data_IF_956967746690
#
_entry.id   IF_956967746690
#
_cell.length_a   1.000
_cell.length_b   1.000
_cell.length_c   1.000
_cell.angle_alpha   90.00
_cell.angle_beta   90.00
_cell.angle_gamma   90.00
#
_symmetry.space_group_name_H-M   'P 1'
#
loop_
_entity.id
_entity.type
_entity.pdbx_description
1 polymer ?
#
# COMPACT_ATOMS: atom_id res chain seq x y z
N UNK A 1 -15.08 -21.81 19.42
CA UNK A 1 -14.48 -20.14 19.82
C UNK A 1 -13.14 -20.33 19.41
N UNK A 2 -12.73 -20.30 18.34
CA UNK A 2 -11.03 -19.91 17.78
C UNK A 2 -10.34 -18.89 18.49
N UNK A 3 -9.37 -18.94 19.19
CA UNK A 3 -8.31 -17.88 19.74
C UNK A 3 -7.12 -17.51 18.83
N UNK A 4 -7.65 -16.95 17.34
CA UNK A 4 -5.91 -17.29 16.90
C UNK A 4 -5.68 -15.45 17.51
N UNK A 5 -4.75 -15.98 18.56
CA UNK A 5 -3.68 -14.91 18.63
C UNK A 5 -2.30 -14.71 18.46
N UNK A 6 -1.69 -14.11 18.13
CA UNK A 6 -0.34 -14.24 17.74
C UNK A 6 0.53 -13.52 18.85
N UNK A 7 1.37 -14.27 19.03
CA UNK A 7 2.15 -13.42 20.63
C UNK A 7 3.49 -12.17 20.19
N UNK A 8 3.21 -11.66 19.11
CA UNK A 8 3.39 -10.79 18.62
C UNK A 8 2.97 -9.59 18.84
N UNK A 9 3.99 -8.41 19.31
CA UNK A 9 3.27 -7.18 19.57
C UNK A 9 2.99 -6.27 18.48
N UNK A 10 3.88 -6.31 17.44
CA UNK A 10 3.40 -5.78 16.14
C UNK A 10 2.47 -6.25 15.48
N UNK A 11 1.05 -6.33 15.55
CA UNK A 11 -0.33 -7.15 14.76
C UNK A 11 -0.52 -7.03 13.88
N UNK A 12 -0.20 -5.18 13.34
CA UNK A 12 -0.46 -4.73 12.23
C UNK A 12 0.33 -3.59 11.90
N UNK A 13 1.80 -3.54 10.74
CA UNK A 13 2.74 -2.74 10.37
C UNK A 13 2.86 -2.32 9.34
N UNK A 14 3.03 -1.03 8.46
CA UNK A 14 3.00 -0.53 7.53
C UNK A 14 4.72 -0.24 7.22
N UNK A 15 5.67 -0.57 5.93
CA UNK A 15 6.48 -0.72 6.01
C UNK A 15 7.09 -0.29 4.32
N UNK A 16 8.04 -0.29 3.95
CA UNK A 16 8.96 -0.01 2.72
C UNK A 16 9.56 -1.39 2.82
N UNK A 17 9.35 -1.84 1.22
CA UNK A 17 10.26 -3.09 0.74
C UNK A 17 11.48 -2.81 0.94
N UNK A 18 12.85 -3.36 1.27
CA UNK A 18 13.88 -3.18 1.17
C UNK A 18 14.54 -3.86 -0.01
N UNK A 19 14.45 -5.37 0.40
CA UNK A 19 14.79 -6.48 -0.42
C UNK A 19 13.93 -7.71 -0.83
N UNK A 20 14.20 -8.58 -1.91
CA UNK A 20 13.37 -9.57 -2.45
C UNK A 20 13.58 -10.95 -2.56
N UNK A 21 14.91 -10.88 -2.33
CA UNK A 21 16.29 -11.82 -2.57
C UNK A 21 15.78 -12.96 -2.23
N UNK A 22 15.03 -13.22 -1.67
CA UNK A 22 14.51 -14.13 -0.43
C UNK A 22 13.60 -15.36 -1.05
N UNK A 23 13.45 -16.54 -1.35
CA UNK A 23 12.04 -17.19 -1.88
C UNK A 23 11.12 -16.90 -1.08
N UNK A 24 9.79 -16.45 -1.96
CA UNK A 24 8.42 -16.32 -1.30
C UNK A 24 8.83 -15.56 0.40
N UNK A 25 9.62 -14.57 0.36
CA UNK A 25 10.29 -13.59 1.78
C UNK A 25 10.46 -12.30 1.00
N UNK A 26 9.74 -11.28 1.57
CA UNK A 26 10.14 -9.77 1.56
C UNK A 26 10.42 -9.30 2.49
N UNK A 27 11.80 -8.44 2.80
CA UNK A 27 12.51 -8.33 3.55
C UNK A 27 11.99 -6.49 3.63
N UNK A 28 11.32 -5.97 4.79
CA UNK A 28 10.33 -4.50 4.79
C UNK A 28 11.08 -3.99 5.97
N UNK A 29 11.37 -2.91 5.51
CA UNK A 29 11.61 -1.61 6.58
C UNK A 29 10.78 -0.81 7.43
N UNK A 30 10.41 -1.10 8.79
CA UNK A 30 9.09 -0.44 9.44
C UNK A 30 10.08 0.66 10.12
N UNK A 31 9.33 1.93 10.15
CA UNK A 31 10.05 2.75 10.65
C UNK A 31 9.02 3.67 11.74
N UNK A 32 8.80 3.84 13.37
CA UNK A 32 8.72 4.40 14.07
C UNK A 32 9.32 6.05 14.76
N UNK A 33 8.25 6.54 15.15
CA UNK A 33 8.78 7.82 15.82
C UNK A 33 9.14 7.04 17.09
N UNK A 34 10.41 7.84 18.12
CA UNK A 34 10.46 7.48 19.03
C UNK A 34 10.99 9.05 19.83
N UNK A 35 10.78 8.81 20.76
CA UNK A 35 11.15 10.46 21.55
C UNK A 35 12.23 10.16 22.14
N UNK A 36 13.03 11.07 21.99
CA UNK A 36 14.03 10.89 22.19
C UNK A 36 14.28 12.29 23.61
N UNK A 37 14.53 11.85 25.32
CA UNK A 37 14.22 12.68 25.98
C UNK A 37 15.39 13.37 26.75
N UNK A 38 16.04 13.67 25.97
CA UNK A 38 17.12 14.74 26.23
C UNK A 38 16.55 16.04 25.33
N UNK A 39 16.27 15.73 23.88
CA UNK A 39 15.83 16.53 22.87
C UNK A 39 14.61 16.77 22.97
N UNK A 40 14.01 16.15 23.29
CA UNK A 40 12.38 16.08 23.40
C UNK A 40 11.84 16.06 22.10
N UNK A 41 12.90 15.68 21.34
CA UNK A 41 12.40 15.73 19.35
C UNK A 41 11.78 13.76 19.21
N UNK A 42 10.83 14.07 17.89
CA UNK A 42 10.80 12.60 17.26
C UNK A 42 11.91 12.21 16.80
N UNK A 43 12.36 11.17 16.81
CA UNK A 43 12.91 10.43 15.89
C UNK A 43 12.71 9.58 14.47
N UNK A 44 12.78 9.19 13.80
CA UNK A 44 12.78 7.91 12.73
C UNK A 44 13.28 7.08 12.99
N UNK A 45 12.88 5.70 13.94
CA UNK A 45 13.80 4.71 14.31
C UNK A 45 13.05 3.53 13.63
N UNK A 46 14.00 3.07 12.61
CA UNK A 46 13.31 1.87 11.57
C UNK A 46 14.19 0.64 12.46
N UNK A 47 13.59 -0.99 11.90
CA UNK A 47 13.84 -1.67 12.27
C UNK A 47 13.19 -3.00 11.28
N UNK A 48 13.61 -3.68 10.79
CA UNK A 48 13.56 -4.74 9.66
C UNK A 48 12.99 -5.90 10.42
N UNK A 49 11.92 -6.17 9.41
CA UNK A 49 11.13 -7.33 9.39
C UNK A 49 10.69 -8.03 8.06
N UNK A 50 10.83 -9.37 8.10
CA UNK A 50 10.42 -10.48 7.42
C UNK A 50 9.11 -10.70 7.31
N UNK A 51 8.30 -10.83 6.11
CA UNK A 51 7.54 -11.36 5.75
C UNK A 51 7.24 -12.12 4.30
N UNK A 52 5.99 -13.04 4.73
CA UNK A 52 6.15 -14.39 4.08
C UNK A 52 4.95 -13.45 2.92
N UNK A 53 5.55 -13.59 1.65
CA UNK A 53 4.99 -13.40 0.21
C UNK A 53 4.57 -14.88 -0.75
N UNK A 54 3.09 -15.27 -0.36
CA UNK A 54 2.88 -16.22 -1.02
C UNK A 54 3.21 -16.48 -2.69
N UNK A 55 3.40 -15.42 -3.38
CA UNK A 55 2.99 -15.27 -5.06
C UNK A 55 3.82 -14.02 -5.40
N UNK A 56 5.03 -13.94 -4.64
CA UNK A 56 6.56 -13.16 -4.82
C UNK A 56 6.23 -11.93 -5.69
N UNK A 57 4.90 -10.90 -5.22
CA UNK A 57 4.82 -9.78 -5.79
C UNK A 57 4.61 -8.24 -5.37
N UNK A 58 6.18 -8.38 -4.29
CA UNK A 58 6.53 -7.23 -3.79
C UNK A 58 7.54 -7.43 -4.90
N UNK A 59 7.82 -5.93 -4.90
CA UNK A 59 9.05 -5.30 -5.40
C UNK A 59 9.83 -4.02 -4.22
N UNK A 60 10.86 -4.28 -4.86
CA UNK A 60 11.61 -2.96 -3.84
C UNK A 60 10.95 -1.73 -3.93
N UNK A 61 11.04 -1.00 -2.79
CA UNK A 61 10.24 -0.06 -3.13
C UNK A 61 9.15 0.26 -2.66
N UNK A 62 8.44 -0.80 -2.92
CA UNK A 62 6.94 -0.68 -2.69
C UNK A 62 6.72 -0.41 -1.16
N UNK A 63 5.17 0.38 -0.68
CA UNK A 63 4.89 -0.23 0.72
C UNK A 63 3.39 -1.17 0.88
N UNK A 64 3.83 -1.83 1.72
CA UNK A 64 2.71 -2.75 1.70
C UNK A 64 2.96 -2.87 3.62
N UNK A 65 1.46 -3.50 3.68
CA UNK A 65 0.73 -3.71 5.07
C UNK A 65 1.50 -5.04 5.28
N UNK A 66 1.35 -5.36 6.29
CA UNK A 66 2.18 -6.34 6.96
C UNK A 66 1.09 -6.89 8.15
N UNK A 67 0.87 -8.08 8.20
CA UNK A 67 -0.54 -8.70 9.70
C UNK A 67 0.52 -10.24 10.20
N UNK A 68 0.60 -9.64 11.45
CA UNK A 68 0.90 -10.87 12.39
C UNK A 68 0.83 -12.14 12.09
N UNK A 69 1.60 -13.14 11.75
CA UNK A 69 0.91 -14.62 11.67
C UNK A 69 1.04 -14.77 13.26
N UNK A 70 -0.22 -15.74 13.44
CA UNK A 70 -0.81 -16.35 14.91
C UNK A 70 0.62 -17.50 15.17
N UNK A 71 1.30 -17.94 14.23
CA UNK A 71 2.17 -18.89 14.25
C UNK A 71 3.02 -18.40 13.63
N UNK A 72 4.69 -18.22 14.09
CA UNK A 72 5.50 -17.91 12.89
C UNK A 72 6.24 -19.33 12.60
N UNK A 73 6.37 -18.60 11.42
CA UNK A 73 6.95 -19.88 10.10
C UNK A 73 8.18 -20.27 10.19
N UNK A 74 9.36 -19.25 10.74
CA UNK A 74 10.63 -19.53 11.02
C UNK A 74 11.19 -18.30 12.46
N UNK A 75 12.43 -18.97 12.58
CA UNK A 75 12.50 -17.46 13.89
C UNK A 75 12.32 -16.24 13.08
N UNK A 76 12.62 -15.84 12.21
CA UNK A 76 12.55 -14.24 11.47
C UNK A 76 11.35 -13.59 10.83
N UNK A 77 10.56 -14.85 10.38
CA UNK A 77 9.31 -15.10 9.71
C UNK A 77 8.07 -15.10 10.45
N UNK A 78 8.06 -13.70 11.06
CA UNK A 78 6.67 -13.86 12.09
C UNK A 78 5.30 -12.48 11.07
N UNK A 79 5.25 -11.85 10.13
CA UNK A 79 4.79 -11.79 9.56
C UNK A 79 4.19 -12.30 8.10
N UNK A 80 3.03 -12.12 7.68
CA UNK A 80 2.31 -12.41 6.54
C UNK A 80 2.19 -11.26 5.80
N UNK A 81 2.43 -10.93 4.41
CA UNK A 81 2.25 -9.67 3.36
C UNK A 81 0.22 -9.83 3.54
N UNK A 82 -0.04 -8.84 3.60
CA UNK A 82 -1.80 -8.56 3.99
C UNK A 82 -2.18 -8.00 2.34
N UNK A 83 -1.21 -6.69 2.07
CA UNK A 83 -1.45 -5.69 0.67
C UNK A 83 -0.32 -5.05 0.49
N UNK A 84 -0.20 -4.54 -1.01
CA UNK A 84 0.28 -3.99 -1.23
C UNK A 84 -0.46 -2.41 -1.37
N UNK A 85 0.28 -1.52 -0.12
CA UNK A 85 -0.79 -0.14 -0.12
C UNK A 85 -0.22 0.32 -1.58
N UNK A 86 1.05 0.85 -2.15
CA UNK A 86 1.74 1.77 -2.81
C UNK A 86 2.30 0.99 -3.43
N UNK A 87 2.39 0.75 -5.14
CA UNK A 87 2.80 0.32 -5.88
C UNK A 87 4.03 1.02 -6.30
N UNK A 88 5.49 0.70 -6.22
CA UNK A 88 6.26 1.77 -6.40
C UNK A 88 6.25 2.04 -8.30
N UNK A 89 6.18 3.01 -8.67
CA UNK A 89 5.73 3.50 -9.87
C UNK A 89 4.36 3.58 -10.80
N UNK A 90 3.71 2.75 -9.89
CA UNK A 90 2.11 2.51 -10.38
C UNK A 90 0.95 2.95 -9.08
N UNK A 91 1.38 3.64 -8.51
CA UNK A 91 0.58 4.39 -7.71
C UNK A 91 -0.81 4.52 -8.00
N UNK A 92 -1.94 3.91 -7.09
CA UNK A 92 -3.31 4.56 -7.50
C UNK A 92 -3.45 5.65 -6.12
N UNK A 93 -4.22 6.62 -6.75
CA UNK A 93 -4.61 7.09 -5.26
C UNK A 93 -6.21 7.00 -5.00
N UNK A 94 -5.89 6.72 -3.35
CA UNK A 94 -7.11 5.83 -2.63
C UNK A 94 -8.09 7.00 -2.79
N UNK A 95 -8.24 7.87 -3.11
CA UNK A 95 -9.65 8.53 -2.67
C UNK A 95 -10.02 8.21 -4.47
N UNK A 96 -9.49 8.72 -5.51
CA UNK A 96 -10.33 8.91 -6.87
C UNK A 96 -9.95 7.78 -7.28
N UNK A 97 -9.03 7.10 -7.18
CA UNK A 97 -9.02 5.32 -7.70
C UNK A 97 -8.37 5.69 -9.15
N UNK A 98 -7.90 6.99 -9.12
CA UNK A 98 -7.12 7.20 -10.65
C UNK A 98 -5.63 7.00 -10.39
N UNK A 99 -4.49 6.60 -11.23
CA UNK A 99 -3.80 6.53 -11.63
C UNK A 99 -2.49 8.13 -11.36
N UNK A 100 -1.45 8.03 -10.44
CA UNK A 100 -1.10 8.76 -10.33
C UNK A 100 0.58 8.54 -9.80
N UNK A 101 1.10 9.95 -10.52
CA UNK A 101 2.40 10.16 -10.71
C UNK A 101 3.14 11.27 -9.72
N UNK A 102 3.38 11.55 -8.44
CA UNK A 102 3.56 12.18 -7.28
C UNK A 102 2.23 13.05 -6.97
N UNK A 103 2.72 13.93 -6.89
CA UNK A 103 1.24 15.29 -7.14
C UNK A 103 0.16 15.30 -8.80
N UNK A 104 0.78 14.60 -9.46
CA UNK A 104 -0.13 14.80 -10.86
C UNK A 104 -0.60 13.77 -10.82
N UNK A 105 -1.85 13.80 -11.88
CA UNK A 105 -2.54 12.60 -12.33
C UNK A 105 -2.37 12.13 -13.58
N UNK A 106 -2.45 11.13 -13.67
CA UNK A 106 -2.02 10.63 -15.21
C UNK A 106 -3.25 10.30 -15.97
N UNK A 107 -4.26 10.27 -15.35
CA UNK A 107 -5.69 10.71 -15.98
C UNK A 107 -6.45 11.13 -15.13
N UNK A 108 -6.92 12.17 -15.80
CA UNK A 108 -7.96 13.47 -14.95
C UNK A 108 -9.12 12.68 -14.55
N UNK A 109 -9.03 12.77 -13.19
CA UNK A 109 -10.74 12.21 -12.65
C UNK A 109 -12.16 12.77 -13.34
N UNK A 110 -11.66 14.01 -13.84
CA UNK A 110 -13.08 14.84 -14.28
C UNK A 110 -13.41 14.73 -15.98
N UNK A 111 -12.45 13.48 -16.55
CA UNK A 111 -12.35 13.15 -17.93
C UNK A 111 -13.60 12.15 -18.17
N UNK A 112 -14.24 11.43 -17.58
CA UNK A 112 -15.69 10.76 -17.22
C UNK A 112 -16.72 11.51 -17.40
N UNK A 113 -16.80 12.57 -16.49
CA UNK A 113 -17.70 13.65 -16.54
C UNK A 113 -18.32 14.93 -18.12
N UNK A 114 -16.17 15.04 -18.10
CA UNK A 114 -16.77 15.51 -20.10
C UNK A 114 -17.51 14.50 -20.92
N UNK A 115 -17.42 13.50 -20.99
CA UNK A 115 -17.39 12.57 -21.57
C UNK A 115 -19.28 12.11 -21.67
N UNK A 116 -19.84 12.70 -20.46
CA UNK A 116 -20.83 12.11 -20.12
C UNK A 116 -21.92 13.56 -20.69
N UNK A 117 -21.26 14.70 -20.53
CA UNK A 117 -21.55 15.90 -20.94
C UNK A 117 -21.69 16.31 -22.35
N UNK A 118 -20.45 15.87 -22.75
CA UNK A 118 -20.59 15.80 -24.34
C UNK A 118 -21.70 14.70 -24.98
N UNK A 119 -21.85 13.45 -24.77
CA UNK A 119 -22.92 12.53 -25.27
C UNK A 119 -24.39 13.20 -24.86
N UNK A 120 -24.53 13.77 -23.64
CA UNK A 120 -25.96 14.82 -23.62
C UNK A 120 -26.29 15.70 -24.55
N UNK A 121 -25.13 16.27 -25.08
CA UNK A 121 -25.36 17.54 -26.07
C UNK A 121 -25.38 16.87 -27.23
N UNK A 122 -25.08 15.90 -27.76
CA UNK A 122 -25.14 15.05 -28.68
C UNK A 122 -26.64 14.65 -28.98
N UNK A 123 -27.25 13.77 -28.03
CA UNK A 123 -28.49 13.54 -28.13
C UNK A 123 -29.45 14.37 -27.99
N UNK A 124 -29.68 15.68 -27.30
CA UNK A 124 -30.11 17.03 -27.56
C UNK A 124 -30.81 17.27 -29.10
N UNK A 125 -29.27 17.61 -29.42
CA UNK A 125 -29.19 17.80 -31.39
C UNK A 125 -29.72 17.43 -31.97
N UNK A 126 -29.55 15.75 -31.99
CA UNK A 126 -30.14 15.01 -32.66
C UNK A 126 -31.92 15.43 -32.61
N UNK A 127 -32.62 15.25 -31.44
CA UNK A 127 -34.01 15.64 -31.36
C UNK A 127 -34.04 17.29 -31.90
N UNK A 128 -33.72 18.04 -31.86
CA UNK A 128 -34.03 19.11 -32.02
C UNK A 128 -33.76 19.62 -33.49
N UNK A 129 -33.38 18.43 -34.74
CA UNK A 129 -33.22 18.42 -35.93
C UNK A 129 -34.15 17.27 -36.73
N UNK A 130 -34.94 16.87 -35.76
CA UNK A 130 -36.66 15.83 -36.00
C UNK A 130 -37.86 16.50 -36.40
#
# INVERSE_FOLDING_TARGET
MSIVRSSVHAKWIVGKVIGTAMQKTAKVRVTRLVLDPYLLKYFNKRKTYFAHDALQQCTVGDIVLLKALPVPRTKHVKHELAEIIFKVGRVIDPVTGKPCAGTTYLESPVSLETNHLAKNLEELNISSSQ
#
